data_IF_776201658663
#
_entry.id   IF_776201658663
#
_cell.length_a   1.000
_cell.length_b   1.000
_cell.length_c   1.000
_cell.angle_alpha   90.00
_cell.angle_beta   90.00
_cell.angle_gamma   90.00
#
_symmetry.space_group_name_H-M   'P 1'
#
loop_
_entity.id
_entity.type
_entity.pdbx_description
1 polymer ?
#
# COMPACT_ATOMS: atom_id res chain seq x y z
N UNK A 1 69.80 -71.07 -24.25
CA UNK A 1 69.68 -71.97 -23.08
C UNK A 1 68.49 -70.75 -21.63
N UNK A 2 67.41 -71.48 -21.30
CA UNK A 2 67.00 -70.74 -20.08
C UNK A 2 66.95 -69.85 -19.23
N UNK A 3 65.22 -69.32 -18.70
CA UNK A 3 64.41 -69.29 -17.80
C UNK A 3 63.34 -68.77 -18.24
N UNK A 4 62.29 -68.24 -18.13
CA UNK A 4 61.91 -67.25 -17.25
C UNK A 4 61.43 -67.79 -16.46
N UNK A 5 61.04 -66.97 -15.56
CA UNK A 5 59.79 -66.61 -15.05
C UNK A 5 58.91 -65.23 -14.05
N UNK A 6 57.87 -65.37 -14.56
CA UNK A 6 56.51 -65.20 -13.99
C UNK A 6 56.49 -63.25 -13.30
N UNK A 7 55.39 -63.14 -14.27
CA UNK A 7 54.54 -62.01 -13.98
C UNK A 7 53.71 -62.34 -12.57
N UNK A 8 53.87 -60.97 -11.63
CA UNK A 8 53.22 -60.55 -10.70
C UNK A 8 51.88 -59.39 -11.31
N UNK A 9 50.48 -59.79 -10.98
CA UNK A 9 49.91 -59.01 -11.08
C UNK A 9 49.18 -57.60 -10.43
N UNK A 10 49.66 -56.46 -11.11
CA UNK A 10 48.90 -55.42 -10.76
C UNK A 10 47.70 -55.18 -10.92
N UNK A 11 46.96 -54.48 -9.83
CA UNK A 11 45.64 -54.70 -9.80
C UNK A 11 45.35 -53.24 -9.71
N UNK A 12 45.11 -52.66 -10.57
CA UNK A 12 44.61 -51.50 -10.40
C UNK A 12 42.99 -51.33 -10.02
N UNK A 13 43.29 -50.46 -8.85
CA UNK A 13 41.91 -50.05 -8.53
C UNK A 13 41.65 -48.81 -8.88
N UNK A 14 41.04 -48.76 -10.09
CA UNK A 14 39.85 -47.76 -10.27
C UNK A 14 38.93 -46.81 -9.17
N UNK A 15 39.51 -45.93 -8.83
CA UNK A 15 38.46 -45.40 -7.96
C UNK A 15 37.73 -44.49 -8.69
N UNK A 16 35.71 -44.53 -8.57
CA UNK A 16 35.06 -43.66 -9.39
C UNK A 16 35.60 -42.22 -8.86
N UNK A 17 36.11 -41.14 -9.21
CA UNK A 17 36.08 -39.72 -9.11
C UNK A 17 34.59 -38.94 -9.49
N UNK A 18 33.78 -39.20 -7.92
CA UNK A 18 32.35 -38.57 -8.38
C UNK A 18 32.58 -37.21 -8.03
N UNK A 19 32.37 -36.73 -9.30
CA UNK A 19 32.08 -35.16 -9.62
C UNK A 19 30.79 -35.15 -9.16
N UNK A 20 30.91 -34.42 -7.82
CA UNK A 20 29.32 -33.83 -7.48
C UNK A 20 29.25 -32.25 -8.36
N UNK A 21 28.40 -32.40 -9.17
CA UNK A 21 28.08 -30.98 -9.64
C UNK A 21 27.23 -30.57 -9.08
N UNK A 22 27.95 -29.55 -8.22
CA UNK A 22 26.68 -28.20 -7.71
C UNK A 22 26.08 -27.66 -8.39
N UNK A 23 24.94 -28.02 -8.99
CA UNK A 23 23.85 -27.45 -9.45
C UNK A 23 23.47 -26.37 -8.57
N UNK A 24 24.46 -24.99 -9.36
CA UNK A 24 23.88 -23.91 -7.75
C UNK A 24 22.57 -23.84 -9.72
N UNK A 25 21.26 -23.67 -8.88
CA UNK A 25 19.70 -23.50 -9.33
C UNK A 25 20.17 -22.11 -9.98
N UNK A 26 20.06 -21.72 -10.89
CA UNK A 26 19.43 -20.30 -11.21
C UNK A 26 19.01 -19.87 -10.23
N UNK A 27 19.54 -18.64 -9.34
CA UNK A 27 18.13 -18.01 -8.61
C UNK A 27 17.62 -16.89 -9.91
N UNK A 28 15.99 -17.09 -10.03
CA UNK A 28 15.35 -16.20 -10.43
C UNK A 28 15.48 -14.90 -9.64
N UNK A 29 14.94 -13.73 -10.07
CA UNK A 29 15.24 -12.79 -8.97
C UNK A 29 13.73 -12.57 -8.71
N UNK A 30 13.87 -12.71 -7.47
CA UNK A 30 12.58 -13.34 -6.62
C UNK A 30 11.84 -11.80 -6.80
N UNK A 31 10.63 -11.70 -7.06
CA UNK A 31 9.23 -10.76 -7.74
C UNK A 31 9.39 -9.89 -6.20
N UNK A 32 9.37 -8.64 -6.82
CA UNK A 32 9.30 -7.40 -5.40
C UNK A 32 8.08 -8.17 -4.45
N UNK A 33 8.42 -7.91 -3.45
CA UNK A 33 6.98 -7.58 -2.78
C UNK A 33 6.24 -6.98 -2.70
N UNK A 34 4.60 -7.13 -2.50
CA UNK A 34 3.49 -6.62 -2.37
C UNK A 34 3.84 -4.76 -2.22
N UNK A 35 4.47 -4.49 -1.38
CA UNK A 35 4.57 -3.23 -0.47
C UNK A 35 5.90 -2.92 -0.33
N UNK A 36 6.71 -1.55 -0.64
CA UNK A 36 7.87 -1.16 -0.08
C UNK A 36 7.94 -0.18 0.99
N UNK A 37 8.41 -0.26 2.04
CA UNK A 37 8.65 0.96 3.16
C UNK A 37 10.01 1.46 2.87
N UNK A 38 9.55 3.20 2.42
CA UNK A 38 10.94 3.92 1.73
C UNK A 38 11.36 4.69 2.85
N UNK A 39 12.43 5.05 3.71
CA UNK A 39 13.14 5.36 4.15
C UNK A 39 13.78 6.97 3.79
N UNK A 40 13.62 8.33 3.55
CA UNK A 40 13.95 9.24 3.15
C UNK A 40 14.41 10.03 4.48
N UNK A 41 15.72 10.30 4.24
CA UNK A 41 16.30 11.78 5.72
C UNK A 41 16.33 12.72 5.09
N UNK A 42 16.25 13.63 6.22
CA UNK A 42 16.62 14.69 6.43
C UNK A 42 17.44 15.60 5.98
N UNK A 43 17.27 17.04 6.21
CA UNK A 43 18.53 18.45 5.34
C UNK A 43 20.06 17.59 6.72
N UNK A 44 20.89 17.71 5.76
CA UNK A 44 22.59 16.97 5.99
C UNK A 44 22.28 15.56 6.48
N UNK A 45 21.43 14.98 6.54
CA UNK A 45 21.30 13.57 6.42
C UNK A 45 21.73 12.70 5.20
N UNK A 46 22.04 11.04 5.38
CA UNK A 46 22.69 9.82 4.81
C UNK A 46 21.63 8.85 5.33
N UNK A 47 22.15 7.22 4.83
CA UNK A 47 21.47 6.36 5.39
C UNK A 47 21.83 6.17 6.35
N UNK A 48 23.11 6.23 7.46
CA UNK A 48 23.59 6.33 8.59
C UNK A 48 22.32 7.08 9.85
N UNK A 49 21.64 8.46 9.07
CA UNK A 49 20.44 8.72 9.61
C UNK A 49 19.80 8.30 10.83
N UNK A 50 19.15 6.81 10.31
CA UNK A 50 18.38 6.10 11.02
C UNK A 50 19.43 5.46 12.18
N UNK A 51 20.69 5.26 12.12
CA UNK A 51 21.08 4.56 13.16
C UNK A 51 21.01 5.45 14.53
N UNK A 52 21.05 4.48 15.77
CA UNK A 52 20.65 4.85 16.97
C UNK A 52 22.28 4.44 17.61
N UNK A 53 22.77 4.99 18.91
CA UNK A 53 23.56 5.03 19.44
C UNK A 53 24.67 3.88 20.11
N UNK A 54 23.50 2.66 20.27
CA UNK A 54 23.44 1.31 20.54
C UNK A 54 24.14 0.31 19.65
N UNK A 55 24.18 1.16 18.28
CA UNK A 55 24.47 0.58 16.89
C UNK A 55 22.94 0.06 15.84
N UNK A 56 21.85 0.00 16.57
CA UNK A 56 20.61 -0.63 16.45
C UNK A 56 20.26 0.34 14.84
N UNK A 57 19.59 -0.44 13.43
CA UNK A 57 19.49 0.52 12.37
C UNK A 57 18.08 0.23 12.03
N UNK A 58 17.06 1.36 12.03
CA UNK A 58 15.80 1.19 12.14
C UNK A 58 15.72 0.42 10.54
N UNK A 59 15.62 0.68 9.90
CA UNK A 59 15.80 -0.18 8.37
C UNK A 59 15.93 -1.92 8.83
N UNK A 60 16.86 -1.84 9.22
CA UNK A 60 17.19 -3.58 9.24
C UNK A 60 16.12 -4.16 10.77
N UNK A 61 15.44 -2.96 11.78
CA UNK A 61 14.64 -3.32 12.34
C UNK A 61 13.51 -3.46 12.12
N UNK A 62 13.22 -2.87 11.02
CA UNK A 62 11.86 -3.33 10.01
C UNK A 62 11.67 -4.50 9.19
N UNK A 63 13.27 -4.68 8.64
CA UNK A 63 13.47 -6.04 7.77
C UNK A 63 13.26 -7.35 7.85
N UNK A 64 13.77 -7.22 9.98
CA UNK A 64 13.31 -8.72 10.56
C UNK A 64 12.73 -8.39 11.22
N UNK A 65 11.56 -7.56 11.15
CA UNK A 65 10.43 -7.68 12.05
C UNK A 65 9.84 -8.07 11.13
N UNK A 66 8.91 -9.65 11.38
CA UNK A 66 7.65 -10.22 11.05
C UNK A 66 7.00 -9.34 10.48
N UNK A 67 5.89 -8.20 11.24
CA UNK A 67 5.45 -7.52 10.86
C UNK A 67 5.10 -6.90 9.71
N UNK A 68 6.17 -6.61 8.94
CA UNK A 68 6.32 -6.40 7.70
C UNK A 68 6.90 -7.31 6.44
N UNK A 69 6.78 -8.58 6.95
CA UNK A 69 7.13 -9.52 6.16
C UNK A 69 6.77 -9.48 4.66
N UNK A 70 5.86 -8.79 4.20
CA UNK A 70 5.00 -8.62 3.36
C UNK A 70 5.75 -7.25 2.53
N UNK A 71 6.70 -6.84 3.26
CA UNK A 71 7.39 -5.63 2.42
C UNK A 71 8.75 -5.34 2.34
N UNK A 72 9.31 -5.04 1.21
CA UNK A 72 10.70 -4.85 0.99
C UNK A 72 10.54 -3.54 1.61
N UNK A 73 12.07 -2.94 2.20
CA UNK A 73 12.52 -1.82 2.31
C UNK A 73 13.71 -1.21 1.63
N UNK A 74 13.55 0.03 1.34
CA UNK A 74 14.37 0.64 0.66
C UNK A 74 15.32 2.25 1.55
N UNK A 75 16.21 2.61 1.28
CA UNK A 75 16.46 3.64 2.33
C UNK A 75 17.27 4.48 1.39
N UNK A 76 16.40 5.42 0.59
CA UNK A 76 16.92 6.20 -0.21
C UNK A 76 17.95 7.11 0.23
N UNK A 77 18.88 7.66 -0.61
CA UNK A 77 20.06 8.55 -0.39
C UNK A 77 19.81 9.71 -1.75
N UNK A 78 19.78 11.04 -1.21
CA UNK A 78 20.03 11.96 -2.28
C UNK A 78 21.13 13.54 -1.72
N UNK A 79 21.17 14.08 -2.54
CA UNK A 79 22.63 14.73 -2.53
C UNK A 79 21.66 16.01 -1.28
N UNK A 80 22.08 16.19 0.26
CA UNK A 80 22.06 16.66 1.29
C UNK A 80 22.36 18.15 1.17
N UNK A 81 22.03 19.22 1.51
CA UNK A 81 22.85 20.67 0.71
C UNK A 81 23.91 20.97 1.75
N UNK A 82 24.42 20.49 2.19
CA UNK A 82 25.57 20.71 3.27
C UNK A 82 26.69 20.07 2.02
N UNK A 83 26.52 19.42 0.85
CA UNK A 83 28.29 19.22 0.30
C UNK A 83 28.26 20.17 -0.90
N UNK A 84 27.36 20.78 -1.40
CA UNK A 84 27.30 22.04 -2.74
C UNK A 84 26.27 22.57 -3.03
N UNK A 85 25.90 22.73 -1.88
CA UNK A 85 23.99 23.08 -2.27
C UNK A 85 23.61 24.55 -3.31
N UNK A 86 23.25 24.51 -3.69
CA UNK A 86 21.95 25.39 -4.31
C UNK A 86 21.06 24.74 -4.86
N UNK A 87 20.22 23.81 -4.27
CA UNK A 87 19.41 23.56 -4.62
C UNK A 87 18.06 23.52 -4.19
N UNK A 88 16.98 23.81 -4.72
CA UNK A 88 15.92 23.86 -4.40
C UNK A 88 15.06 22.89 -3.87
N UNK A 89 14.02 23.07 -2.87
CA UNK A 89 12.95 21.47 -2.68
C UNK A 89 12.65 21.16 -4.07
N UNK A 90 12.21 21.36 -5.20
CA UNK A 90 11.75 21.39 -5.92
C UNK A 90 12.65 20.24 -6.93
N UNK A 91 13.93 20.92 -6.97
CA UNK A 91 15.30 19.89 -7.66
C UNK A 91 15.75 18.93 -6.71
N UNK A 92 15.38 19.12 -5.74
CA UNK A 92 16.11 18.13 -4.76
C UNK A 92 14.23 16.72 -4.77
N UNK A 93 13.41 17.21 -4.76
CA UNK A 93 12.16 16.31 -5.23
C UNK A 93 12.04 15.53 -6.69
N UNK A 94 12.62 16.51 -7.54
CA UNK A 94 13.35 15.60 -8.79
C UNK A 94 14.48 14.39 -8.74
N UNK A 95 15.53 15.25 -8.18
CA UNK A 95 16.53 14.15 -7.54
C UNK A 95 16.08 12.43 -6.90
N UNK A 96 14.94 12.96 -5.65
CA UNK A 96 14.99 12.08 -4.91
C UNK A 96 13.97 10.82 -5.96
N UNK A 97 12.66 11.57 -6.40
CA UNK A 97 12.04 10.75 -7.90
C UNK A 97 13.09 10.07 -8.49
N UNK A 98 13.81 10.29 -9.25
CA UNK A 98 15.28 9.84 -9.91
C UNK A 98 15.63 8.82 -9.29
N UNK A 99 16.16 9.27 -8.21
CA UNK A 99 16.51 7.68 -7.23
C UNK A 99 15.91 6.20 -6.71
N UNK A 100 14.45 6.75 -6.58
CA UNK A 100 13.60 5.80 -6.74
C UNK A 100 12.81 5.28 -7.27
N UNK A 101 13.10 6.01 -8.75
CA UNK A 101 13.10 4.89 -9.99
C UNK A 101 14.17 4.02 -10.43
N UNK A 102 15.51 4.37 -9.79
CA UNK A 102 16.40 3.92 -10.01
C UNK A 102 16.45 2.47 -8.89
N UNK A 103 15.68 2.88 -8.41
CA UNK A 103 15.73 1.82 -6.72
C UNK A 103 14.65 0.70 -6.93
N UNK A 104 14.11 0.86 -8.26
CA UNK A 104 12.90 0.25 -8.50
C UNK A 104 11.17 -0.14 -7.34
N UNK A 105 11.35 1.59 -6.55
CA UNK A 105 10.82 1.31 -6.23
C UNK A 105 8.75 1.29 -6.51
N UNK A 106 9.05 1.78 -7.55
CA UNK A 106 7.52 2.11 -8.25
C UNK A 106 7.01 0.91 -8.89
N UNK A 107 7.91 -0.37 -8.92
CA UNK A 107 7.68 -1.40 -9.53
C UNK A 107 6.28 -2.31 -8.26
N UNK A 108 6.81 -1.84 -6.92
CA UNK A 108 5.38 -2.60 -5.94
C UNK A 108 4.71 -2.05 -6.36
N UNK A 109 3.46 -3.07 -5.53
CA UNK A 109 2.02 -2.23 -5.73
C UNK A 109 2.03 -1.25 -4.92
N UNK A 110 1.99 -1.36 -3.98
CA UNK A 110 2.09 -0.31 -2.65
C UNK A 110 3.23 0.64 -2.31
N UNK A 111 3.09 1.74 -2.21
CA UNK A 111 4.40 2.37 -1.41
C UNK A 111 4.48 3.05 -0.16
N UNK A 112 5.01 3.17 0.72
CA UNK A 112 4.77 3.61 2.05
C UNK A 112 6.19 4.59 2.34
N UNK A 113 6.17 5.61 2.79
CA UNK A 113 6.92 6.52 3.28
C UNK A 113 7.63 6.63 4.88
N UNK A 114 8.04 6.59 4.95
CA UNK A 114 9.49 6.91 6.49
C UNK A 114 9.78 8.18 5.88
N UNK A 115 9.22 9.55 6.79
CA UNK A 115 10.22 10.42 6.06
C UNK A 115 10.23 11.41 7.57
N UNK A 116 11.63 12.25 7.49
CA UNK A 116 12.28 12.52 8.66
C UNK A 116 12.60 14.23 7.97
N UNK A 117 11.90 14.99 8.73
CA UNK A 117 12.36 16.43 8.49
C UNK A 117 11.84 16.90 7.09
N UNK A 118 12.86 17.61 6.63
CA UNK A 118 12.94 18.27 5.42
C UNK A 118 12.62 16.98 4.00
N UNK A 119 13.06 15.93 5.02
CA UNK A 119 11.92 14.60 3.57
C UNK A 119 11.32 14.61 3.59
N UNK A 120 10.24 14.92 4.59
CA UNK A 120 8.81 14.77 4.23
C UNK A 120 8.10 16.25 3.03
N UNK A 121 8.96 16.59 3.42
CA UNK A 121 8.38 17.82 2.39
C UNK A 121 9.41 17.61 0.56
N UNK A 122 10.01 16.74 0.65
CA UNK A 122 10.43 16.16 -0.76
C UNK A 122 9.30 15.11 -1.07
N UNK A 123 9.37 14.38 0.04
CA UNK A 123 7.96 13.33 -0.43
C UNK A 123 7.07 14.34 -0.89
N UNK A 124 6.21 15.08 -0.18
CA UNK A 124 5.29 15.82 -0.72
C UNK A 124 4.88 16.42 -1.99
N UNK A 125 6.22 16.75 -2.36
CA UNK A 125 6.50 18.19 -3.69
C UNK A 125 6.54 17.02 -4.89
N UNK A 126 7.39 15.62 -4.50
CA UNK A 126 7.93 14.39 -5.41
C UNK A 126 6.22 13.79 -6.03
N UNK A 127 5.36 14.02 -4.94
CA UNK A 127 4.21 12.99 -5.09
C UNK A 127 3.26 14.00 -5.99
N UNK A 128 3.39 15.77 -5.63
CA UNK A 128 2.77 16.59 -6.47
C UNK A 128 2.71 16.81 -8.19
N UNK A 129 4.04 16.53 -8.38
CA UNK A 129 4.82 16.48 -9.25
C UNK A 129 4.70 15.35 -10.25
N UNK A 130 4.34 13.98 -9.27
CA UNK A 130 4.33 12.41 -10.26
C UNK A 130 2.61 11.93 -9.77
N UNK A 131 1.13 12.52 -10.11
CA UNK A 131 0.15 11.81 -9.33
C UNK A 131 -0.22 10.45 -9.89
N UNK A 132 0.49 10.30 -11.43
CA UNK A 132 0.36 8.57 -11.49
C UNK A 132 0.72 7.59 -10.65
N UNK A 133 2.26 7.83 -10.04
CA UNK A 133 2.48 7.34 -9.11
C UNK A 133 2.78 7.41 -7.88
N UNK A 134 1.27 8.78 -7.29
CA UNK A 134 1.26 8.95 -6.06
C UNK A 134 -0.12 8.14 -5.40
N UNK A 135 -0.84 7.72 -6.57
CA UNK A 135 -1.98 6.58 -6.54
C UNK A 135 -1.25 5.14 -6.02
N UNK A 136 0.17 4.80 -6.10
CA UNK A 136 0.54 4.13 -5.27
C UNK A 136 0.86 3.51 -3.78
N UNK A 137 0.84 5.49 -3.52
CA UNK A 137 1.40 5.72 -2.30
C UNK A 137 0.35 5.48 -1.27
N UNK A 138 0.52 4.53 -0.11
CA UNK A 138 -0.73 4.69 1.21
C UNK A 138 -0.83 5.50 1.82
N UNK A 139 0.74 5.63 2.51
CA UNK A 139 0.39 6.78 3.34
C UNK A 139 1.78 7.04 3.54
N UNK A 140 2.14 8.53 4.13
CA UNK A 140 3.32 9.21 4.68
C UNK A 140 3.32 9.38 5.57
N UNK A 141 4.16 8.79 7.09
CA UNK A 141 4.92 9.02 8.17
C UNK A 141 5.89 10.07 8.55
N UNK A 142 5.61 10.97 8.56
CA UNK A 142 5.98 12.10 9.07
C UNK A 142 6.86 12.60 10.28
N UNK A 143 8.23 12.39 10.78
CA UNK A 143 8.79 12.66 11.81
C UNK A 143 9.25 14.21 11.67
N UNK A 144 9.16 14.88 12.53
CA UNK A 144 9.63 16.14 12.24
C UNK A 144 9.50 16.95 11.41
N UNK A 145 8.82 16.89 10.13
CA UNK A 145 8.87 17.51 8.89
C UNK A 145 8.10 18.89 9.01
N UNK A 146 8.82 19.77 9.00
CA UNK A 146 8.32 21.28 9.05
C UNK A 146 7.12 22.10 8.24
N UNK A 147 5.92 21.00 7.98
CA UNK A 147 4.45 21.81 7.12
C UNK A 147 4.28 23.20 7.01
N UNK A 148 4.74 24.14 8.30
CA UNK A 148 3.99 25.45 8.47
C UNK A 148 5.88 26.05 8.30
N UNK A 149 6.77 25.53 7.88
CA UNK A 149 8.09 26.32 8.26
C UNK A 149 8.29 25.62 9.47
N UNK A 150 9.84 25.94 9.88
CA UNK A 150 11.11 25.58 11.21
C UNK A 150 11.19 26.87 11.27
N UNK A 151 11.84 26.91 13.04
CA UNK A 151 13.08 27.82 13.47
C UNK A 151 14.40 27.69 13.21
N UNK A 152 14.50 26.98 12.37
CA UNK A 152 15.71 26.75 11.34
C UNK A 152 16.01 27.65 10.32
N UNK A 153 14.60 27.98 10.01
CA UNK A 153 14.51 29.64 9.38
C UNK A 153 15.09 30.77 9.89
N UNK A 154 15.74 30.73 10.98
CA UNK A 154 16.42 31.62 11.61
C UNK A 154 17.92 30.92 11.57
N UNK A 155 18.10 29.96 11.26
CA UNK A 155 19.35 29.36 10.73
C UNK A 155 20.19 29.73 9.00
N UNK A 156 18.62 30.28 8.30
CA UNK A 156 19.16 30.45 7.27
C UNK A 156 19.82 31.73 7.46
N UNK A 157 20.09 32.56 7.80
CA UNK A 157 21.12 33.13 8.01
C UNK A 157 22.12 32.93 8.77
N UNK A 158 22.62 31.68 9.16
CA UNK A 158 23.65 31.30 9.23
C UNK A 158 24.46 30.71 7.90
N UNK A 159 23.67 30.25 6.97
CA UNK A 159 23.37 29.31 5.99
C UNK A 159 23.19 30.33 4.53
N UNK A 160 23.23 31.62 4.43
CA UNK A 160 22.94 32.79 3.33
C UNK A 160 22.91 32.49 2.34
N UNK A 161 23.04 31.81 1.58
CA UNK A 161 22.86 31.11 0.12
C UNK A 161 22.58 29.61 -0.06
N UNK A 162 21.58 28.93 0.92
CA UNK A 162 21.12 27.82 0.27
C UNK A 162 19.79 28.15 0.05
N UNK A 163 19.06 27.79 -1.51
CA UNK A 163 17.55 28.17 -1.35
C UNK A 163 16.78 26.96 -1.02
N UNK A 164 17.12 26.37 -0.03
CA UNK A 164 16.22 25.19 0.98
C UNK A 164 15.82 25.91 2.01
N UNK A 165 17.22 26.59 2.42
CA UNK A 165 16.78 27.36 3.87
C UNK A 165 15.30 28.02 3.68
N UNK A 166 15.43 28.76 2.54
CA UNK A 166 14.34 29.75 2.29
C UNK A 166 13.10 29.18 2.25
N UNK A 167 13.33 27.75 1.23
CA UNK A 167 11.83 27.01 1.01
C UNK A 167 11.42 26.63 2.49
N UNK A 168 11.85 26.31 3.36
CA UNK A 168 12.09 26.10 4.93
C UNK A 168 11.37 27.30 5.95
N UNK A 169 11.68 28.38 5.26
CA UNK A 169 11.68 29.65 6.33
C UNK A 169 9.60 29.28 6.42
N UNK A 170 9.50 29.96 7.20
CA UNK A 170 8.20 30.62 7.83
C UNK A 170 6.95 30.93 7.14
N UNK A 171 5.93 30.37 7.06
CA UNK A 171 5.07 31.20 6.13
C UNK A 171 4.78 32.36 6.02
N UNK A 172 5.21 32.86 7.05
CA UNK A 172 4.75 34.52 6.90
C UNK A 172 5.88 35.00 5.64
N UNK A 173 6.84 34.29 5.94
CA UNK A 173 8.16 35.15 4.97
C UNK A 173 7.69 34.21 3.26
N UNK A 174 7.65 33.17 3.18
CA UNK A 174 7.77 31.84 1.91
C UNK A 174 6.72 31.67 1.92
N UNK A 175 6.05 31.28 0.52
CA UNK A 175 4.90 30.84 0.39
C UNK A 175 4.63 29.48 -0.51
N UNK A 176 6.41 28.94 -0.81
CA UNK A 176 6.61 27.50 -1.13
C UNK A 176 5.67 26.19 0.04
N UNK A 177 5.74 26.65 1.45
CA UNK A 177 5.16 25.96 2.19
C UNK A 177 3.55 25.50 2.13
N UNK A 178 3.18 26.94 1.51
CA UNK A 178 1.57 27.02 2.12
C UNK A 178 0.94 26.87 0.65
N UNK A 179 2.22 26.86 -0.73
CA UNK A 179 1.57 26.62 -1.86
C UNK A 179 1.73 25.44 -1.93
N UNK A 180 2.45 24.17 -1.49
CA UNK A 180 2.74 23.34 -1.39
C UNK A 180 0.92 22.18 -0.52
N UNK A 181 0.81 23.05 0.26
CA UNK A 181 -0.14 22.36 1.02
C UNK A 181 -1.79 22.26 0.38
N UNK A 182 -1.60 23.93 -0.08
CA UNK A 182 -2.67 24.21 -0.67
C UNK A 182 -2.83 23.51 -2.38
N UNK A 183 -1.75 23.20 -2.74
CA UNK A 183 -1.79 21.99 -4.04
C UNK A 183 -2.04 20.88 -4.04
N UNK A 184 -1.45 20.58 -2.18
CA UNK A 184 -1.96 18.82 -1.86
C UNK A 184 -3.43 18.73 -1.64
N UNK A 185 -4.00 19.50 -1.08
CA UNK A 185 -5.23 19.77 -0.58
C UNK A 185 -6.34 20.05 -2.08
N UNK A 186 -5.73 20.80 -2.73
CA UNK A 186 -6.28 20.84 -4.49
C UNK A 186 -5.90 19.54 -5.29
N UNK A 187 -5.16 18.60 -4.88
CA UNK A 187 -5.16 17.62 -6.01
C UNK A 187 -5.89 16.07 -5.34
N UNK A 188 -6.99 15.55 -5.91
CA UNK A 188 -7.34 14.55 -5.32
C UNK A 188 -6.67 13.24 -5.24
N UNK A 189 -5.60 12.87 -6.38
CA UNK A 189 -4.74 12.08 -5.67
C UNK A 189 -4.01 11.69 -4.72
N UNK A 190 -3.14 13.02 -4.50
CA UNK A 190 -2.28 12.94 -3.17
C UNK A 190 -3.30 13.27 -1.72
N UNK A 191 -4.25 14.16 -2.28
CA UNK A 191 -4.89 14.43 -1.13
C UNK A 191 -5.78 12.93 -0.44
N UNK A 192 -5.86 12.01 -1.06
CA UNK A 192 -6.59 10.94 -0.47
C UNK A 192 -4.95 9.91 -0.11
N UNK A 193 -4.39 10.37 0.13
CA UNK A 193 -2.94 9.76 0.89
C UNK A 193 -3.03 10.09 2.37
N UNK A 194 -3.04 9.45 3.25
CA UNK A 194 -3.02 9.23 4.52
C UNK A 194 -1.71 9.84 5.21
N UNK A 195 -1.63 11.23 5.87
CA UNK A 195 -0.34 11.72 6.34
C UNK A 195 0.03 11.42 8.12
N UNK A 196 0.81 10.77 8.19
CA UNK A 196 0.61 10.05 9.54
C UNK A 196 1.72 11.18 10.71
N UNK A 197 1.77 11.95 11.57
CA UNK A 197 3.17 12.92 11.77
C UNK A 197 3.45 12.40 13.30
N UNK A 198 4.47 12.33 13.59
CA UNK A 198 5.17 12.41 15.16
C UNK A 198 5.85 13.89 15.13
N UNK A 199 6.70 14.02 16.49
CA UNK A 199 6.75 15.16 16.43
C UNK A 199 7.82 14.81 17.66
N UNK A 200 9.00 15.83 17.71
CA UNK A 200 9.97 15.91 19.15
C UNK A 200 9.58 16.79 20.08
N UNK A 201 9.60 16.15 20.86
CA UNK A 201 9.27 16.29 22.41
C UNK A 201 10.31 17.42 23.22
N UNK A 202 11.46 17.04 23.14
CA UNK A 202 12.78 17.48 23.61
C UNK A 202 13.48 18.53 22.95
N UNK A 203 14.01 19.34 23.34
CA UNK A 203 15.06 20.32 22.75
C UNK A 203 16.36 19.82 22.01
N UNK A 204 16.85 20.36 21.20
CA UNK A 204 17.90 19.91 20.16
C UNK A 204 19.47 20.26 21.12
N UNK A 205 19.53 19.71 21.76
CA UNK A 205 21.77 20.14 21.96
C UNK A 205 22.35 20.05 20.59
N UNK A 206 23.66 20.70 20.39
CA UNK A 206 24.51 21.11 19.57
C UNK A 206 25.28 20.05 19.94
N UNK A 207 24.95 18.51 19.52
CA UNK A 207 26.42 18.18 19.60
C UNK A 207 27.03 17.44 17.73
N UNK A 208 25.97 17.00 16.72
CA UNK A 208 26.56 16.80 15.86
C UNK A 208 25.49 17.40 14.73
N UNK A 209 26.02 17.15 13.26
CA UNK A 209 25.71 17.56 12.38
C UNK A 209 25.16 19.29 12.14
N UNK A 210 23.55 19.26 12.02
CA UNK A 210 22.97 20.46 12.12
C UNK A 210 22.89 21.27 13.22
N UNK A 211 22.78 20.21 14.32
CA UNK A 211 22.60 20.64 15.64
C UNK A 211 24.00 21.82 15.95
N UNK A 212 25.44 21.76 15.75
CA UNK A 212 26.31 22.46 15.94
C UNK A 212 25.96 23.97 15.59
N UNK A 213 24.91 24.40 14.80
CA UNK A 213 24.41 25.56 14.49
C UNK A 213 23.27 26.00 15.06
N UNK A 214 23.00 25.06 15.86
CA UNK A 214 21.40 25.25 16.86
C UNK A 214 22.04 26.19 17.80
N UNK A 215 21.49 26.84 18.56
CA UNK A 215 21.34 27.50 19.80
C UNK A 215 20.90 26.48 21.02
N UNK A 216 21.71 26.26 22.04
CA UNK A 216 21.45 25.21 22.81
C UNK A 216 20.16 25.32 23.07
N UNK A 217 19.70 24.03 23.35
CA UNK A 217 17.81 23.79 23.71
C UNK A 217 17.08 24.78 22.76
N UNK A 218 16.95 24.35 21.67
CA UNK A 218 15.91 25.10 20.26
C UNK A 218 15.36 23.75 20.31
N UNK A 219 13.85 23.93 20.17
CA UNK A 219 12.68 23.38 19.42
C UNK A 219 13.04 23.17 18.08
N UNK A 220 13.32 22.65 17.32
CA UNK A 220 13.85 22.63 15.88
C UNK A 220 12.79 22.50 15.10
N UNK A 221 11.90 21.47 15.19
CA UNK A 221 10.43 22.09 14.38
C UNK A 221 9.01 22.25 15.69
N UNK A 222 8.54 23.08 15.34
CA UNK A 222 7.10 23.13 16.44
C UNK A 222 6.21 22.44 16.42
N UNK A 223 5.47 22.25 17.50
CA UNK A 223 4.27 20.88 17.59
C UNK A 223 3.21 21.28 16.22
N UNK A 224 3.05 22.54 16.75
CA UNK A 224 1.98 22.91 15.26
C UNK A 224 2.85 22.67 13.87
N UNK A 225 3.53 23.14 13.36
CA UNK A 225 4.50 22.65 12.02
C UNK A 225 4.28 21.23 12.14
N UNK A 226 5.13 20.76 12.78
CA UNK A 226 5.09 19.04 12.94
C UNK A 226 4.01 18.28 12.64
N UNK A 227 2.67 18.83 12.86
CA UNK A 227 1.41 18.11 13.17
C UNK A 227 0.70 18.76 12.27
N UNK A 228 0.71 19.58 11.46
CA UNK A 228 0.16 20.81 10.30
C UNK A 228 -0.68 19.51 9.28
N UNK A 229 -1.51 19.71 8.73
CA UNK A 229 -2.08 18.60 7.89
C UNK A 229 -1.71 17.26 7.68
N UNK A 230 -2.16 16.83 9.05
CA UNK A 230 -2.21 15.39 9.18
C UNK A 230 -3.64 14.93 9.34
N UNK A 231 -3.25 13.30 9.86
CA UNK A 231 -4.71 12.89 9.31
C UNK A 231 -5.06 12.97 10.93
N UNK A 232 -6.74 13.14 10.84
CA UNK A 232 -7.40 13.82 12.11
C UNK A 232 -7.69 12.40 12.66
N UNK A 233 -7.85 11.54 11.97
CA UNK A 233 -8.03 10.48 12.75
C UNK A 233 -6.91 9.29 14.03
N UNK A 234 -5.91 9.72 13.26
CA UNK A 234 -4.86 9.11 14.00
C UNK A 234 -3.82 10.21 14.63
N UNK A 235 -4.43 10.43 16.11
CA UNK A 235 -3.41 11.75 16.55
C UNK A 235 -1.91 11.69 16.11
N UNK A 236 -1.57 12.63 16.12
CA UNK A 236 0.37 12.77 16.02
C UNK A 236 0.76 12.16 17.59
N UNK A 237 1.91 11.68 16.74
CA UNK A 237 2.52 11.08 18.31
C UNK A 237 3.76 11.38 18.88
N UNK A 238 3.95 11.68 19.88
CA UNK A 238 4.73 12.24 20.58
C UNK A 238 6.40 11.26 21.22
N UNK A 239 7.58 11.88 20.50
CA UNK A 239 8.40 11.10 20.17
C UNK A 239 9.41 12.06 21.89
N UNK A 240 9.38 11.11 22.98
CA UNK A 240 10.42 11.98 24.08
C UNK A 240 11.73 11.68 23.39
N UNK A 241 12.16 12.62 22.84
CA UNK A 241 13.88 12.77 22.26
C UNK A 241 13.31 14.24 20.93
N UNK A 242 14.77 14.75 20.94
CA UNK A 242 14.98 15.80 20.10
C UNK A 242 15.09 15.45 18.71
N UNK A 243 14.92 16.55 17.70
CA UNK A 243 15.23 16.35 16.13
C UNK A 243 15.49 15.52 15.63
N UNK A 244 16.99 14.79 16.02
CA UNK A 244 17.96 14.13 15.60
C UNK A 244 17.73 12.77 16.46
N UNK A 245 17.35 12.56 17.76
CA UNK A 245 17.09 11.63 17.99
C UNK A 245 15.65 10.74 17.91
N UNK A 246 14.71 11.44 17.54
CA UNK A 246 13.62 11.02 17.30
C UNK A 246 13.38 9.90 16.24
N UNK A 247 14.47 10.07 15.27
CA UNK A 247 14.57 8.53 14.24
C UNK A 247 15.46 7.73 14.33
N UNK A 248 15.62 7.85 15.59
CA UNK A 248 16.69 6.37 16.17
C UNK A 248 16.51 5.47 16.99
N UNK A 249 15.41 4.99 16.80
CA UNK A 249 14.92 3.80 17.99
C UNK A 249 15.67 3.02 18.16
N UNK A 250 16.18 2.51 19.41
CA UNK A 250 17.31 1.86 20.53
C UNK A 250 16.74 0.60 19.61
N UNK A 251 15.40 0.08 19.59
CA UNK A 251 15.36 -1.00 19.34
C UNK A 251 13.46 -1.03 19.15
N UNK A 252 12.77 -2.37 19.36
CA UNK A 252 11.19 -2.48 18.41
C UNK A 252 10.33 -2.13 19.27
N UNK A 253 10.76 -1.69 20.92
CA UNK A 253 10.15 -1.06 21.73
C UNK A 253 10.08 0.63 22.15
N UNK A 254 10.67 1.35 21.27
CA UNK A 254 11.17 2.60 20.78
C UNK A 254 9.63 3.34 20.26
N UNK A 255 9.52 4.20 21.21
CA UNK A 255 7.87 5.27 20.80
C UNK A 255 8.06 4.99 19.25
N UNK A 256 8.83 5.69 18.54
CA UNK A 256 9.36 6.25 17.41
C UNK A 256 9.07 4.69 16.20
N UNK A 257 9.27 3.64 16.97
CA UNK A 257 9.13 2.33 16.20
C UNK A 257 7.83 1.68 16.14
N UNK A 258 7.12 1.80 17.66
CA UNK A 258 6.10 1.40 17.37
C UNK A 258 4.77 2.17 17.26
N UNK A 259 5.16 3.84 16.84
CA UNK A 259 4.38 4.62 16.14
C UNK A 259 4.14 3.74 14.50
N UNK A 260 5.12 3.93 13.95
CA UNK A 260 5.14 3.24 12.61
C UNK A 260 4.40 2.14 12.49
N UNK A 261 4.75 1.05 13.48
CA UNK A 261 4.40 -0.07 13.46
C UNK A 261 2.72 -0.40 13.82
N UNK A 262 2.46 0.76 14.25
CA UNK A 262 0.92 0.59 14.59
C UNK A 262 0.16 1.19 13.50
N UNK A 263 0.79 2.09 12.66
CA UNK A 263 0.35 2.76 11.42
C UNK A 263 0.10 1.74 10.40
N UNK A 264 1.47 1.08 10.43
CA UNK A 264 1.45 0.06 9.34
C UNK A 264 0.69 -1.46 9.33
N UNK A 265 0.14 -1.73 10.80
CA UNK A 265 -0.82 -2.44 10.96
C UNK A 265 -2.46 -2.26 10.87
N UNK A 266 -2.39 -1.16 10.95
CA UNK A 266 -4.11 -0.45 10.65
C UNK A 266 -4.12 -0.06 9.11
N UNK A 267 -3.63 0.07 8.72
CA UNK A 267 -3.85 0.12 7.13
C UNK A 267 -2.87 -1.36 6.36
N UNK A 268 -3.55 -2.08 6.13
CA UNK A 268 -3.18 -4.02 6.04
C UNK A 268 -2.84 -3.87 4.41
N UNK A 269 -2.06 -4.57 3.90
CA UNK A 269 -1.99 -5.01 2.41
C UNK A 269 -3.29 -5.22 2.16
N UNK A 270 -4.02 -4.92 0.53
CA UNK A 270 -5.75 -5.62 0.37
C UNK A 270 -5.14 -6.27 -0.39
N UNK A 271 -6.02 -7.46 -0.76
CA UNK A 271 -5.78 -8.47 -1.62
C UNK A 271 -7.55 -7.94 -2.28
N UNK A 272 -7.77 -8.32 -3.61
CA UNK A 272 -9.06 -8.58 -4.22
C UNK A 272 -9.25 -10.01 -4.64
N UNK A 273 -10.68 -10.32 -3.98
CA UNK A 273 -11.14 -11.49 -4.53
C UNK A 273 -11.91 -11.38 -4.81
N UNK A 274 -12.18 -11.93 -5.95
CA UNK A 274 -13.81 -12.50 -6.33
C UNK A 274 -14.40 -13.98 -5.92
N UNK A 275 -15.45 -13.37 -5.41
CA UNK A 275 -16.08 -14.72 -4.83
C UNK A 275 -18.26 -14.34 -5.22
N UNK A 276 -18.49 -15.26 -5.82
CA UNK A 276 -19.85 -15.71 -6.12
C UNK A 276 -20.66 -15.82 -5.13
N UNK A 277 -22.11 -15.09 -4.99
CA UNK A 277 -23.32 -15.14 -3.98
C UNK A 277 -24.63 -15.49 -4.96
N UNK A 278 -25.24 -16.72 -4.73
CA UNK A 278 -26.65 -16.67 -4.88
C UNK A 278 -27.50 -16.54 -4.67
N UNK A 279 -28.88 -15.80 -5.21
CA UNK A 279 -29.94 -15.70 -4.61
C UNK A 279 -30.73 -16.71 -5.39
N UNK A 280 -31.78 -17.51 -4.67
CA UNK A 280 -32.85 -18.33 -5.60
C UNK A 280 -34.16 -17.86 -5.08
N UNK A 281 -35.02 -17.55 -5.77
CA UNK A 281 -37.01 -17.26 -5.82
C UNK A 281 -37.13 -18.09 -5.82
N UNK A 282 -37.66 -19.23 -5.43
CA UNK A 282 -38.61 -20.73 -5.25
C UNK A 282 -39.78 -20.46 -5.23
N UNK A 283 -40.49 -21.31 -5.92
CA UNK A 283 -42.00 -21.71 -5.57
C UNK A 283 -42.84 -20.52 -6.85
N UNK A 284 -41.77 -20.34 -7.87
CA UNK A 284 -42.79 -19.81 -9.06
C UNK A 284 -43.55 -20.87 -9.96
N UNK A 285 -45.04 -20.53 -9.86
CA UNK A 285 -45.70 -21.27 -10.26
C UNK A 285 -47.03 -20.74 -11.85
N UNK A 286 -46.97 -21.46 -12.90
CA UNK A 286 -47.97 -21.09 -13.88
C UNK A 286 -48.73 -22.49 -13.89
N UNK A 287 -49.97 -22.10 -14.04
CA UNK A 287 -50.96 -23.17 -14.28
C UNK A 287 -51.32 -23.07 -15.51
N UNK A 288 -52.15 -24.07 -16.40
CA UNK A 288 -52.22 -24.23 -18.04
C UNK A 288 -53.19 -22.98 -18.29
N UNK A 289 -52.06 -22.96 -19.53
CA UNK A 289 -52.18 -21.63 -20.48
C UNK A 289 -51.81 -20.51 -19.87
N UNK A 290 -51.38 -20.45 -18.60
CA UNK A 290 -51.14 -19.09 -17.70
C UNK A 290 -49.66 -19.18 -18.08
N UNK A 291 -48.86 -17.98 -17.72
CA UNK A 291 -47.48 -17.33 -17.73
C UNK A 291 -47.37 -16.70 -16.35
N UNK A 292 -46.51 -17.18 -15.93
CA UNK A 292 -45.40 -16.18 -14.51
C UNK A 292 -44.77 -15.67 -15.26
N UNK A 293 -44.58 -14.23 -15.32
CA UNK A 293 -43.38 -13.33 -15.34
C UNK A 293 -43.31 -11.94 -14.85
N UNK A 294 -42.41 -11.52 -14.65
CA UNK A 294 -41.84 -9.83 -14.15
C UNK A 294 -41.06 -9.38 -14.98
N UNK A 295 -41.66 -8.24 -14.82
CA UNK A 295 -40.33 -7.00 -15.42
C UNK A 295 -39.91 -6.24 -14.32
N UNK A 296 -38.85 -6.18 -14.26
CA UNK A 296 -37.63 -5.48 -13.22
C UNK A 296 -37.91 -6.17 -12.06
N UNK A 297 -37.97 -7.27 -11.70
CA UNK A 297 -38.21 -7.84 -10.40
C UNK A 297 -36.47 -7.79 -10.00
N UNK A 298 -36.67 -6.62 -8.45
CA UNK A 298 -35.50 -6.47 -8.08
C UNK A 298 -35.04 -7.49 -6.71
N UNK A 299 -33.58 -8.17 -7.26
CA UNK A 299 -33.48 -9.24 -6.30
C UNK A 299 -31.93 -8.45 -5.82
N UNK A 300 -31.96 -8.00 -4.60
CA UNK A 300 -31.28 -7.47 -3.72
C UNK A 300 -30.09 -9.02 -3.13
N UNK A 301 -28.61 -8.56 -2.84
CA UNK A 301 -28.01 -9.19 -2.16
C UNK A 301 -26.71 -8.70 -1.25
N UNK A 302 -27.06 -9.25 0.00
CA UNK A 302 -26.56 -8.20 1.04
C UNK A 302 -24.87 -7.74 1.15
N UNK A 303 -24.57 -6.88 0.91
CA UNK A 303 -22.89 -6.79 0.57
C UNK A 303 -22.22 -6.16 2.12
N UNK A 304 -20.82 -6.89 2.31
CA UNK A 304 -19.98 -6.76 3.74
C UNK A 304 -19.46 -5.35 3.31
N UNK A 305 -19.62 -4.51 3.97
CA UNK A 305 -18.91 -2.66 3.81
C UNK A 305 -17.78 -3.17 4.67
N UNK A 306 -17.10 -3.79 5.40
CA UNK A 306 -15.89 -4.08 5.69
C UNK A 306 -15.22 -4.73 5.15
N UNK A 307 -15.29 -5.26 3.98
CA UNK A 307 -14.72 -6.05 2.87
C UNK A 307 -14.68 -5.02 1.51
N UNK A 308 -15.40 -3.86 1.97
CA UNK A 308 -15.90 -3.10 0.75
C UNK A 308 -16.19 -3.97 -0.34
N UNK A 309 -17.02 -4.36 -0.21
CA UNK A 309 -18.01 -5.45 -1.29
C UNK A 309 -18.53 -4.80 -2.60
N UNK A 310 -18.37 -5.08 -3.63
CA UNK A 310 -19.25 -4.74 -4.62
C UNK A 310 -19.74 -5.40 -5.91
N UNK A 311 -20.90 -5.47 -6.34
CA UNK A 311 -21.32 -6.13 -7.22
C UNK A 311 -20.40 -5.92 -8.61
N UNK A 312 -19.62 -6.78 -9.07
CA UNK A 312 -19.05 -6.71 -10.60
C UNK A 312 -19.85 -7.11 -11.99
N UNK A 313 -20.82 -8.57 -11.51
CA UNK A 313 -21.67 -9.04 -12.57
C UNK A 313 -22.85 -9.64 -11.96
N UNK A 314 -24.13 -9.96 -12.62
CA UNK A 314 -24.73 -10.80 -12.29
C UNK A 314 -25.78 -11.27 -13.53
N UNK A 315 -25.63 -12.46 -13.28
CA UNK A 315 -26.57 -13.66 -14.13
C UNK A 315 -27.45 -14.25 -13.40
N UNK A 316 -28.92 -14.40 -14.55
CA UNK A 316 -30.24 -15.07 -14.10
C UNK A 316 -30.57 -16.19 -15.14
N UNK A 317 -30.74 -17.44 -14.29
CA UNK A 317 -31.57 -18.46 -14.62
C UNK A 317 -32.45 -18.89 -14.31
N UNK A 318 -33.74 -19.45 -15.01
CA UNK A 318 -34.25 -20.44 -14.56
C UNK A 318 -34.17 -21.75 -14.16
N UNK A 319 -33.69 -22.46 -13.10
CA UNK A 319 -33.90 -23.73 -12.56
C UNK A 319 -34.73 -24.36 -12.05
N UNK A 320 -34.43 -25.70 -11.40
CA UNK A 320 -35.71 -26.46 -10.93
C UNK A 320 -36.84 -26.41 -12.16
N UNK A 321 -36.95 -26.58 -12.92
CA UNK A 321 -37.68 -26.72 -14.01
C UNK A 321 -38.82 -27.69 -14.18
N UNK A 322 -39.99 -27.94 -14.59
CA UNK A 322 -40.86 -28.77 -14.21
C UNK A 322 -41.87 -28.21 -15.23
N UNK A 323 -42.75 -29.18 -16.44
CA UNK A 323 -43.84 -28.55 -16.71
C UNK A 323 -43.75 -27.16 -17.85
N UNK A 324 -42.48 -26.39 -17.22
CA UNK A 324 -42.58 -25.68 -18.49
C UNK A 324 -42.48 -25.75 -20.10
N UNK A 325 -43.42 -25.03 -20.56
CA UNK A 325 -43.58 -25.19 -21.72
C UNK A 325 -42.83 -24.29 -23.08
N UNK A 326 -42.53 -22.96 -22.26
CA UNK A 326 -41.91 -21.85 -22.82
C UNK A 326 -41.53 -21.12 -22.10
N UNK A 327 -40.50 -20.07 -22.26
CA UNK A 327 -39.73 -18.86 -21.37
C UNK A 327 -39.62 -18.25 -21.88
N UNK A 328 -39.47 -16.93 -21.99
CA UNK A 328 -39.56 -15.45 -22.44
C UNK A 328 -38.81 -14.62 -21.49
N UNK A 329 -38.42 -13.41 -21.33
CA UNK A 329 -36.81 -13.83 -22.08
C UNK A 329 -36.18 -15.26 -21.41
N UNK A 330 -35.52 -16.01 -22.67
CA UNK A 330 -34.54 -17.38 -22.08
C UNK A 330 -33.23 -16.88 -22.77
N UNK A 331 -32.38 -16.64 -21.87
CA UNK A 331 -32.79 -16.62 -19.94
C UNK A 331 -32.77 -15.51 -19.95
N UNK A 332 -33.45 -15.81 -18.35
CA UNK A 332 -33.84 -14.80 -17.59
C UNK A 332 -32.69 -13.07 -18.33
N UNK A 333 -33.09 -11.79 -18.18
CA UNK A 333 -32.38 -10.98 -18.76
C UNK A 333 -32.12 -9.90 -17.26
N UNK A 334 -31.04 -9.44 -17.58
CA UNK A 334 -30.45 -8.62 -16.12
C UNK A 334 -30.25 -7.30 -16.79
N UNK A 335 -31.45 -6.22 -16.48
CA UNK A 335 -31.67 -5.32 -16.69
C UNK A 335 -31.01 -4.11 -16.29
N UNK A 336 -30.25 -4.22 -14.96
CA UNK A 336 -29.35 -3.08 -14.14
C UNK A 336 -28.89 -3.79 -12.92
N UNK A 337 -28.04 -3.35 -12.43
CA UNK A 337 -27.36 -3.14 -11.35
C UNK A 337 -27.32 -1.70 -10.45
N UNK A 338 -28.17 -2.03 -9.35
CA UNK A 338 -27.59 -0.32 -8.83
C UNK A 338 -26.55 -0.17 -7.73
N UNK A 339 -26.00 0.98 -7.07
CA UNK A 339 -24.90 0.66 -6.66
C UNK A 339 -24.92 -0.26 -5.35
N UNK A 340 -26.30 -0.09 -4.60
CA UNK A 340 -26.31 -1.14 -3.39
C UNK A 340 -26.35 -2.19 -3.47
N UNK A 341 -26.53 -2.82 -4.64
CA UNK A 341 -26.41 -4.35 -5.16
C UNK A 341 -27.84 -4.86 -5.34
N UNK A 342 -28.31 -4.17 -5.75
CA UNK A 342 -29.62 -4.59 -6.21
C UNK A 342 -29.84 -5.12 -7.52
N UNK A 343 -30.47 -6.28 -8.03
CA UNK A 343 -30.00 -6.69 -9.85
C UNK A 343 -31.57 -6.58 -9.73
N UNK A 344 -31.40 -6.47 -11.30
CA UNK A 344 -32.93 -5.85 -11.99
C UNK A 344 -32.69 -6.89 -12.83
N UNK A 345 -34.11 -7.64 -13.03
CA UNK A 345 -34.40 -9.02 -13.78
C UNK A 345 -35.65 -8.95 -14.19
N UNK A 346 -35.78 -9.52 -15.73
CA UNK A 346 -36.78 -10.12 -16.38
C UNK A 346 -36.58 -10.92 -16.48
N UNK A 347 -38.07 -11.78 -16.47
CA UNK A 347 -38.03 -12.90 -16.57
C UNK A 347 -39.65 -13.83 -17.42
N UNK A 348 -39.55 -14.61 -17.57
CA UNK A 348 -40.97 -15.16 -17.70
C UNK A 348 -40.96 -16.54 -18.23
N UNK A 349 -42.24 -17.41 -17.89
CA UNK A 349 -41.98 -18.54 -18.42
C UNK A 349 -43.94 -19.03 -18.52
N UNK A 350 -43.89 -19.93 -19.46
CA UNK A 350 -45.41 -20.58 -19.64
C UNK A 350 -45.62 -21.58 -18.80
N UNK A 351 -47.04 -22.35 -18.11
CA UNK A 351 -47.09 -23.39 -18.30
C UNK A 351 -48.42 -24.28 -19.14
N UNK A 352 -48.51 -25.76 -19.08
CA UNK A 352 -48.53 -26.00 -19.83
C UNK A 352 -49.72 -26.20 -20.94
N UNK A 353 -49.77 -26.38 -22.18
CA UNK A 353 -51.14 -25.85 -22.97
C UNK A 353 -52.22 -26.63 -22.54
N UNK A 354 -53.15 -26.22 -22.99
CA UNK A 354 -54.63 -27.06 -22.85
C UNK A 354 -55.18 -27.69 -23.76
N UNK A 355 -55.09 -28.87 -23.20
CA UNK A 355 -55.09 -29.92 -24.98
C UNK A 355 -56.75 -30.66 -24.44
N UNK A 356 -57.71 -30.29 -25.34
CA UNK A 356 -59.20 -30.75 -25.31
C UNK A 356 -59.72 -30.56 -23.80
N UNK A 357 -59.96 -29.20 -23.45
CA UNK A 357 -60.55 -28.78 -21.84
C UNK A 357 -60.07 -29.12 -21.14
N UNK A 358 -58.85 -30.14 -20.65
CA UNK A 358 -58.26 -30.87 -19.60
C UNK A 358 -56.93 -30.34 -19.53
N UNK A 359 -56.84 -29.51 -18.17
CA UNK A 359 -55.19 -29.21 -17.84
C UNK A 359 -54.39 -30.28 -16.93
N UNK A 360 -53.28 -30.70 -17.26
CA UNK A 360 -52.67 -32.13 -16.79
C UNK A 360 -51.27 -31.19 -16.13
N UNK A 361 -51.60 -30.70 -15.51
CA UNK A 361 -50.45 -30.25 -14.40
C UNK A 361 -50.06 -28.46 -14.22
N UNK A 362 -49.27 -27.92 -13.87
CA UNK A 362 -48.65 -26.68 -13.18
C UNK A 362 -47.33 -26.62 -13.35
N UNK A 363 -46.69 -26.18 -13.92
CA UNK A 363 -45.36 -25.83 -14.11
C UNK A 363 -45.34 -25.05 -13.11
N UNK A 364 -43.72 -25.71 -12.60
CA UNK A 364 -42.64 -25.11 -11.40
C UNK A 364 -41.40 -24.28 -11.79
N UNK A 365 -40.94 -23.37 -11.47
CA UNK A 365 -39.21 -23.52 -11.83
C UNK A 365 -38.98 -22.68 -10.41
N UNK A 366 -37.46 -22.10 -10.47
CA UNK A 366 -37.14 -21.11 -9.32
C UNK A 366 -36.00 -20.52 -10.44
N UNK A 367 -36.40 -19.28 -10.11
CA UNK A 367 -35.29 -17.87 -10.45
C UNK A 367 -34.12 -18.14 -9.64
N UNK A 368 -32.95 -18.71 -10.32
CA UNK A 368 -32.21 -18.05 -9.91
C UNK A 368 -31.04 -17.54 -10.04
N UNK A 369 -30.18 -16.49 -8.85
CA UNK A 369 -29.74 -14.90 -9.19
C UNK A 369 -28.27 -15.36 -8.94
N UNK A 370 -27.15 -15.11 -9.57
CA UNK A 370 -25.81 -15.06 -9.05
C UNK A 370 -25.47 -13.85 -9.42
N UNK A 371 -24.71 -13.45 -8.19
CA UNK A 371 -23.53 -12.60 -7.87
C UNK A 371 -22.10 -12.79 -8.32
N UNK A 372 -21.66 -11.92 -8.82
CA UNK A 372 -20.23 -11.78 -8.84
C UNK A 372 -19.87 -10.82 -7.74
N UNK A 373 -19.11 -10.65 -7.08
CA UNK A 373 -18.63 -10.17 -5.90
C UNK A 373 -17.44 -9.50 -6.02
N UNK A 374 -16.62 -8.49 -5.98
CA UNK A 374 -14.95 -8.03 -5.89
C UNK A 374 -14.75 -7.63 -4.13
N UNK A 375 -14.53 -8.12 -3.59
CA UNK A 375 -14.11 -7.90 -2.56
C UNK A 375 -12.94 -7.56 -1.97
N UNK A 376 -12.16 -6.95 -0.92
CA UNK A 376 -11.29 -6.53 -0.47
C UNK A 376 -11.02 -6.95 0.88
N UNK A 377 -10.07 -8.41 0.69
CA UNK A 377 -9.23 -8.87 2.54
C UNK A 377 -8.47 -8.60 2.27
N UNK A 378 -7.48 -8.46 3.42
CA UNK A 378 -6.08 -8.40 4.42
C UNK A 378 -5.57 -9.96 3.89
N UNK A 379 -4.03 -9.21 3.28
CA UNK A 379 -3.74 -10.28 3.27
C UNK A 379 -3.22 -10.70 4.62
N UNK A 380 -3.17 -12.09 4.60
CA UNK A 380 -2.67 -12.30 6.25
C UNK A 380 -1.27 -13.14 6.21
N UNK A 381 -0.51 -12.18 6.96
CA UNK A 381 0.82 -12.83 6.93
C UNK A 381 1.02 -14.20 7.77
N UNK A 382 1.89 -15.15 7.28
CA UNK A 382 2.20 -16.54 7.74
C UNK A 382 2.14 -16.45 9.18
N UNK A 383 1.36 -17.15 10.01
CA UNK A 383 1.77 -17.12 11.32
C UNK A 383 2.76 -18.27 11.58
N UNK A 384 3.82 -17.42 11.51
CA UNK A 384 4.99 -18.91 12.14
C UNK A 384 4.55 -19.16 13.67
#
# INVERSE_FOLDING_TARGET
>A
MKRHPHCTTCLQLFLPLLLLFLHASPSFPQAPRARVIVFVHGLHGDRSSWRAANGAYWPDLVKSDPHFALSDVDVVEYPSPASNGKSSSIQLADILWNRLKQDHVWDHREVVFLAHSLGGILVEEMLLRHPAEAARVKFVVSYGTPHEGSTVARFASIYDKDPILNDLSDATSNTFLTNLESSWRGTPTVNSIHRFCAYESEDTTPEDGIARYLKPHTRVVSYFSATYGCDVTTPPQEIHADHIHMIKPLDRNSAAYDFFRRVYRDNPILEEQIVTRDNVIAGLTAGCGQANSNVDLQVPIALDSTFHERVTAVTASLVNMTDVHDIDPDPPIVTGIDPSGVAHIDYGFKGPGKTLLVCLGTARASLKVQFTINRQIPIREPQN
#
